data_IF_355121157371
#
_entry.id   IF_355121157371
#
_cell.length_a   1.000
_cell.length_b   1.000
_cell.length_c   1.000
_cell.angle_alpha   90.00
_cell.angle_beta   90.00
_cell.angle_gamma   90.00
#
_symmetry.space_group_name_H-M   'P 1'
#
loop_
_entity.id
_entity.type
_entity.pdbx_description
1 polymer ?
#
# COMPACT_ATOMS: atom_id res chain seq x y z
N UNK A 1 -30.14 1.86 -1.41
CA UNK A 1 -29.12 1.63 -2.59
C UNK A 1 -28.34 0.42 -1.98
N UNK A 2 -27.44 -0.30 -2.74
CA UNK A 2 -26.43 -1.03 -2.45
C UNK A 2 -25.44 -0.78 -1.71
N UNK A 3 -24.47 -1.57 -1.07
CA UNK A 3 -23.32 -0.64 -0.32
C UNK A 3 -22.00 -0.94 -1.47
N UNK A 4 -22.26 -1.30 -2.35
CA UNK A 4 -21.50 -1.70 -3.36
C UNK A 4 -21.11 -0.73 -4.30
N UNK A 5 -21.91 0.41 -4.23
CA UNK A 5 -22.72 0.79 -5.29
C UNK A 5 -21.64 2.12 -5.41
N UNK A 6 -21.25 2.37 -4.43
CA UNK A 6 -20.33 3.50 -4.17
C UNK A 6 -18.91 3.60 -4.14
N UNK A 7 -18.63 1.99 -3.93
CA UNK A 7 -16.86 1.83 -3.70
C UNK A 7 -16.85 1.34 -5.06
N UNK A 8 -17.54 0.90 -6.42
CA UNK A 8 -18.05 0.79 -7.59
C UNK A 8 -17.52 1.35 -8.63
N UNK A 9 -17.37 2.71 -8.52
CA UNK A 9 -17.00 4.10 -8.67
C UNK A 9 -16.16 4.99 -8.27
N UNK A 10 -15.63 4.87 -6.94
CA UNK A 10 -15.30 6.14 -6.11
C UNK A 10 -14.39 6.33 -6.64
N UNK A 11 -13.15 5.63 -7.44
CA UNK A 11 -12.28 6.12 -8.02
C UNK A 11 -12.24 7.55 -9.20
N UNK A 12 -13.59 7.17 -9.93
CA UNK A 12 -13.80 8.43 -10.85
C UNK A 12 -14.39 9.67 -10.02
N UNK A 13 -14.44 9.70 -8.79
CA UNK A 13 -14.80 10.89 -8.34
C UNK A 13 -13.60 11.14 -7.98
N UNK A 14 -12.28 10.90 -7.52
CA UNK A 14 -11.56 11.28 -6.74
C UNK A 14 -10.58 12.36 -7.65
N UNK A 15 -10.81 12.50 -8.36
CA UNK A 15 -10.49 13.32 -9.40
C UNK A 15 -10.91 14.83 -9.78
N UNK A 16 -12.30 14.80 -9.43
CA UNK A 16 -13.56 15.79 -9.42
C UNK A 16 -14.20 15.79 -7.98
N UNK A 17 -13.48 15.53 -6.82
CA UNK A 17 -13.98 15.50 -5.56
C UNK A 17 -15.14 16.64 -5.56
N UNK A 18 -14.39 18.14 -5.79
CA UNK A 18 -15.21 19.42 -5.56
C UNK A 18 -16.42 19.60 -6.16
N UNK A 19 -16.54 18.58 -7.22
CA UNK A 19 -17.75 18.52 -8.32
C UNK A 19 -19.36 19.00 -7.47
N UNK A 20 -20.14 19.82 -7.07
CA UNK A 20 -21.19 19.91 -6.98
C UNK A 20 -22.29 19.11 -7.66
N UNK A 21 -22.35 19.34 -9.06
CA UNK A 21 -23.24 19.38 -10.06
C UNK A 21 -23.31 18.37 -11.21
N UNK A 22 -21.79 17.86 -11.42
CA UNK A 22 -21.64 16.58 -11.82
C UNK A 22 -21.09 15.17 -11.12
N UNK A 23 -21.26 14.26 -11.03
CA UNK A 23 -20.69 12.94 -10.98
C UNK A 23 -18.98 12.87 -10.72
N UNK A 24 -18.80 13.37 -11.89
CA UNK A 24 -17.22 13.61 -12.06
C UNK A 24 -16.82 14.24 -13.39
N UNK A 25 -15.78 15.53 -13.08
CA UNK A 25 -15.62 15.87 -14.84
C UNK A 25 -14.97 15.28 -15.84
N UNK A 26 -15.22 15.10 -17.36
CA UNK A 26 -14.99 14.68 -18.31
C UNK A 26 -13.72 14.71 -18.15
N UNK A 27 -12.95 15.90 -18.50
CA UNK A 27 -11.57 16.38 -18.89
C UNK A 27 -10.62 15.69 -17.76
N UNK A 28 -10.87 15.72 -16.49
CA UNK A 28 -9.98 15.36 -15.26
C UNK A 28 -10.31 13.94 -15.61
N UNK A 29 -10.97 12.99 -15.55
CA UNK A 29 -11.34 11.83 -16.03
C UNK A 29 -10.35 11.61 -17.04
N UNK A 30 -10.24 11.61 -18.24
CA UNK A 30 -9.59 11.55 -19.19
C UNK A 30 -7.77 11.72 -19.14
N UNK A 31 -7.89 12.53 -18.27
CA UNK A 31 -5.77 13.04 -17.83
C UNK A 31 -5.79 12.07 -16.85
N UNK A 32 -6.34 11.61 -15.73
CA UNK A 32 -6.18 11.15 -14.31
C UNK A 32 -6.32 9.25 -14.58
N UNK A 33 -6.88 8.61 -15.71
CA UNK A 33 -7.59 7.58 -15.63
C UNK A 33 -7.44 6.90 -16.59
N UNK A 34 -7.77 5.35 -17.19
CA UNK A 34 -7.57 4.47 -15.60
C UNK A 34 -6.87 4.42 -15.07
N UNK A 35 -6.62 4.10 -13.51
CA UNK A 35 -5.77 4.08 -12.87
C UNK A 35 -4.89 3.33 -13.33
N UNK A 36 -3.58 4.13 -13.43
CA UNK A 36 -2.21 2.92 -13.60
C UNK A 36 -1.97 1.68 -12.57
N UNK A 37 -2.11 1.72 -11.41
CA UNK A 37 -1.67 0.55 -10.15
C UNK A 37 -2.64 0.94 -8.92
N UNK A 38 -3.14 -0.67 -9.05
CA UNK A 38 -4.80 -0.84 -8.18
C UNK A 38 -4.36 -1.56 -7.37
N UNK A 39 -3.97 -1.43 -6.20
CA UNK A 39 -3.20 -2.26 -5.25
C UNK A 39 -4.72 -2.97 -4.19
N UNK A 40 -4.40 -4.19 -3.61
CA UNK A 40 -5.58 -4.92 -2.65
C UNK A 40 -5.52 -6.01 -2.60
N UNK A 41 -6.28 -7.13 -1.50
CA UNK A 41 -6.04 -8.30 -1.24
C UNK A 41 -6.86 -8.93 -2.68
N UNK A 42 -6.62 -10.19 -2.98
CA UNK A 42 -6.89 -11.12 -3.85
C UNK A 42 -8.35 -11.32 -3.91
N UNK A 43 -8.91 -11.15 -2.69
CA UNK A 43 -10.41 -11.59 -2.14
C UNK A 43 -11.33 -10.56 -2.86
N UNK A 44 -11.06 -9.40 -2.93
CA UNK A 44 -11.38 -7.95 -4.05
C UNK A 44 -11.71 -8.43 -5.58
N UNK A 45 -11.12 -8.84 -6.03
CA UNK A 45 -11.31 -9.84 -7.11
C UNK A 45 -12.96 -10.78 -7.60
N UNK A 46 -13.10 -11.44 -6.86
CA UNK A 46 -14.46 -12.21 -6.93
C UNK A 46 -15.77 -10.52 -6.34
N UNK A 47 -15.67 -9.69 -5.85
CA UNK A 47 -16.27 -8.51 -5.44
C UNK A 47 -16.24 -7.27 -6.09
N UNK A 48 -15.15 -6.68 -5.12
CA UNK A 48 -15.06 -5.07 -5.77
C UNK A 48 -14.23 -4.84 -6.71
N UNK A 49 -13.41 -5.53 -7.72
CA UNK A 49 -12.66 -5.94 -8.98
C UNK A 49 -14.11 -6.06 -10.18
N UNK A 50 -14.92 -7.20 -9.81
CA UNK A 50 -15.90 -7.43 -10.56
C UNK A 50 -16.43 -6.65 -10.82
N UNK A 51 -17.35 -5.75 -9.71
CA UNK A 51 -18.26 -4.53 -9.73
C UNK A 51 -18.05 -3.17 -9.83
N UNK A 52 -16.65 -2.86 -10.14
CA UNK A 52 -15.77 -1.61 -10.43
C UNK A 52 -15.56 -2.00 -12.53
N UNK A 53 -15.38 -3.02 -12.80
CA UNK A 53 -15.08 -3.72 -14.07
C UNK A 53 -16.34 -3.11 -14.15
N UNK A 54 -17.52 -3.90 -14.54
CA UNK A 54 -19.25 -4.03 -14.64
C UNK A 54 -19.58 -1.94 -14.84
N UNK A 55 -19.26 -1.56 -13.68
CA UNK A 55 -19.71 -0.22 -13.64
C UNK A 55 -18.92 0.74 -14.84
N UNK A 56 -17.79 0.84 -14.82
CA UNK A 56 -16.90 1.12 -16.11
C UNK A 56 -17.06 0.92 -17.36
N UNK A 57 -17.18 -0.51 -17.59
CA UNK A 57 -18.34 -0.86 -18.78
C UNK A 57 -19.64 -0.07 -19.27
N UNK A 58 -20.44 -0.24 -18.25
CA UNK A 58 -21.69 0.77 -18.49
C UNK A 58 -21.50 1.93 -18.79
N UNK A 59 -20.63 2.92 -17.67
CA UNK A 59 -20.27 4.03 -17.92
C UNK A 59 -19.55 4.38 -19.85
N UNK A 60 -19.13 3.57 -20.14
CA UNK A 60 -18.42 3.26 -21.25
C UNK A 60 -19.37 3.40 -22.46
N UNK A 61 -20.23 2.75 -22.27
CA UNK A 61 -21.20 2.00 -23.03
C UNK A 61 -22.21 2.99 -23.22
N UNK A 62 -22.31 3.58 -22.16
CA UNK A 62 -23.52 5.54 -22.30
C UNK A 62 -22.84 6.61 -22.78
N UNK A 63 -21.28 6.42 -23.22
CA UNK A 63 -20.61 7.31 -23.53
C UNK A 63 -20.12 8.41 -22.46
N UNK A 64 -20.22 8.05 -21.29
CA UNK A 64 -19.69 8.89 -20.07
C UNK A 64 -18.23 8.75 -19.92
N UNK A 65 -17.47 7.25 -20.03
CA UNK A 65 -15.85 7.33 -20.14
C UNK A 65 -15.58 7.27 -21.90
N UNK A 66 -13.87 7.08 -21.90
CA UNK A 66 -13.35 7.08 -23.03
C UNK A 66 -12.81 5.47 -22.86
N UNK A 67 -12.71 4.54 -21.54
CA UNK A 67 -11.89 3.23 -21.32
C UNK A 67 -13.10 2.49 -21.11
N UNK A 68 -12.75 1.41 -20.73
CA UNK A 68 -13.60 -0.02 -20.54
C UNK A 68 -13.10 -0.75 -19.08
N UNK A 69 -11.98 -1.03 -18.63
CA UNK A 69 -11.49 -0.99 -17.89
C UNK A 69 -10.74 0.03 -16.88
N UNK A 70 -10.95 -0.27 -15.57
CA UNK A 70 -10.74 1.10 -14.68
C UNK A 70 -9.26 0.98 -14.47
N UNK A 71 -8.75 -0.33 -14.21
CA UNK A 71 -7.11 -0.46 -13.79
C UNK A 71 -6.58 -1.22 -14.66
N UNK A 72 -5.36 -0.46 -14.77
CA UNK A 72 -4.00 -0.81 -15.98
C UNK A 72 -3.63 -1.93 -15.36
N UNK A 73 -2.66 -1.72 -14.11
CA UNK A 73 -2.06 -2.99 -13.64
C UNK A 73 -2.90 -3.55 -11.94
N UNK A 74 -3.09 -4.33 -11.54
CA UNK A 74 -3.07 -4.78 -9.80
C UNK A 74 -1.94 -5.62 -9.31
N UNK A 75 -2.04 -5.42 -8.46
CA UNK A 75 -1.43 -5.72 -7.32
C UNK A 75 -1.96 -6.57 -6.25
N UNK A 76 -2.09 -7.66 -6.36
CA UNK A 76 -2.77 -8.86 -5.23
C UNK A 76 -1.70 -8.56 -4.17
N UNK A 77 -2.04 -8.36 -3.04
CA UNK A 77 -1.31 -8.46 -2.03
C UNK A 77 -1.29 -9.95 -1.20
N UNK A 78 -0.53 -10.66 -0.81
CA UNK A 78 -0.83 -11.60 -0.35
C UNK A 78 -1.66 -11.23 1.26
N UNK A 79 -2.03 -12.54 2.50
CA UNK A 79 -2.26 -12.19 3.33
C UNK A 79 -1.66 -12.23 4.80
N UNK A 80 -1.58 -11.66 5.75
CA UNK A 80 -1.21 -11.75 6.63
C UNK A 80 -2.01 -12.40 7.78
N UNK A 81 -1.29 -14.00 7.93
CA UNK A 81 -1.67 -15.12 8.71
C UNK A 81 -1.04 -15.20 9.65
N UNK A 82 -2.09 -15.86 10.78
CA UNK A 82 -1.17 -16.17 12.26
C UNK A 82 -1.32 -17.78 12.61
N UNK A 83 0.23 -18.04 12.87
CA UNK A 83 0.39 -19.86 13.00
C UNK A 83 -0.06 -20.75 11.40
N UNK A 84 0.11 -19.95 10.41
CA UNK A 84 -0.39 -20.40 8.86
C UNK A 84 -1.85 -20.80 8.75
N UNK A 85 -2.66 -20.07 9.56
CA UNK A 85 -3.57 -19.73 9.34
C UNK A 85 -4.56 -18.07 8.94
N UNK A 86 -5.45 -18.20 8.40
CA UNK A 86 -5.81 -16.43 8.46
C UNK A 86 -6.91 -16.15 10.03
N UNK A 87 -6.61 -14.56 10.12
CA UNK A 87 -6.42 -14.43 11.60
C UNK A 87 -8.54 -14.55 11.50
N UNK A 88 -8.66 -14.51 11.89
CA UNK A 88 -10.09 -14.35 12.79
C UNK A 88 -10.63 -14.15 14.28
N UNK A 89 -11.37 -13.43 14.95
CA UNK A 89 -11.79 -12.98 16.02
C UNK A 89 -12.53 -14.43 16.84
N UNK A 90 -12.85 -15.34 15.61
CA UNK A 90 -13.73 -16.13 16.15
C UNK A 90 -12.98 -17.25 16.61
N UNK A 91 -11.87 -17.80 15.86
CA UNK A 91 -10.68 -18.57 16.13
C UNK A 91 -9.36 -17.84 17.28
N UNK A 92 -9.74 -16.38 17.66
CA UNK A 92 -8.93 -16.28 18.82
C UNK A 92 -7.55 -16.24 18.34
N UNK A 93 -7.13 -15.82 17.14
CA UNK A 93 -5.45 -16.04 16.40
C UNK A 93 -5.56 -14.56 16.12
N UNK A 94 -6.46 -13.33 16.12
CA UNK A 94 -6.65 -12.20 15.82
C UNK A 94 -5.47 -11.44 16.51
N UNK A 95 -4.25 -10.77 15.69
CA UNK A 95 -3.41 -9.73 16.08
C UNK A 95 -4.08 -8.37 16.35
N UNK A 96 -4.19 -7.75 16.96
CA UNK A 96 -5.08 -5.95 16.38
C UNK A 96 -3.61 -5.26 16.79
N UNK A 97 -3.66 -4.61 15.48
CA UNK A 97 -2.75 -3.36 14.78
C UNK A 97 -2.54 -2.37 15.87
N UNK A 98 -3.78 -1.92 16.63
CA UNK A 98 -3.29 -1.18 17.77
C UNK A 98 -2.85 -1.40 18.84
N UNK A 99 -2.74 -3.00 18.91
CA UNK A 99 -1.74 -3.44 20.04
C UNK A 99 -0.43 -3.15 19.66
N UNK A 100 -0.49 -3.90 18.30
CA UNK A 100 0.90 -3.60 18.11
C UNK A 100 1.69 -2.08 17.77
N UNK A 101 0.88 -1.37 17.24
CA UNK A 101 1.25 -0.39 17.23
C UNK A 101 2.09 0.51 18.47
N UNK A 102 1.38 0.33 19.56
CA UNK A 102 1.13 0.57 20.91
C UNK A 102 2.29 0.21 21.58
N UNK A 103 2.90 -1.31 21.29
CA UNK A 103 3.67 -1.93 21.52
C UNK A 103 5.23 -1.12 21.02
N UNK A 104 5.32 -1.17 19.61
CA UNK A 104 6.64 -1.08 19.03
C UNK A 104 6.84 0.25 17.63
N UNK A 105 5.77 1.26 17.94
CA UNK A 105 5.75 2.09 17.21
C UNK A 105 5.18 1.71 15.51
N UNK A 106 4.87 2.93 15.18
CA UNK A 106 4.24 2.99 13.62
C UNK A 106 5.73 2.57 12.37
N UNK A 107 6.43 3.19 12.54
CA UNK A 107 7.98 2.99 11.91
C UNK A 107 8.55 1.47 11.90
N UNK A 108 8.46 0.64 13.23
CA UNK A 108 8.78 -0.35 13.48
C UNK A 108 7.71 -1.34 12.55
N UNK A 109 6.66 -1.20 13.13
CA UNK A 109 5.33 -2.39 12.21
C UNK A 109 5.49 -1.97 10.44
N UNK A 110 5.82 -0.87 10.63
CA UNK A 110 5.99 -0.96 8.55
C UNK A 110 7.16 -0.81 7.99
N UNK A 111 8.39 -0.94 8.81
CA UNK A 111 9.76 -1.38 8.50
C UNK A 111 9.62 -2.98 8.34
N UNK A 112 8.89 -3.87 9.46
CA UNK A 112 8.44 -5.33 9.95
C UNK A 112 7.55 -5.76 8.63
N UNK A 113 7.20 -4.93 7.87
CA UNK A 113 5.78 -5.41 6.88
C UNK A 113 6.95 -5.53 5.64
N UNK A 114 7.53 -4.32 5.58
CA UNK A 114 8.49 -4.23 4.18
C UNK A 114 9.45 -5.39 3.83
N UNK A 115 9.78 -5.67 5.18
CA UNK A 115 11.15 -6.85 5.66
C UNK A 115 10.83 -8.11 5.45
N UNK A 116 9.25 -8.62 5.92
CA UNK A 116 8.93 -9.71 6.00
C UNK A 116 9.10 -10.35 4.57
N UNK A 117 8.88 -9.55 3.22
CA UNK A 117 8.71 -9.76 1.67
C UNK A 117 8.01 -9.58 0.57
N UNK A 118 8.41 -10.19 -0.54
CA UNK A 118 7.23 -9.15 -1.58
C UNK A 118 5.86 -9.64 -1.17
N UNK A 119 5.19 -7.88 -1.43
CA UNK A 119 3.92 -7.83 -1.16
C UNK A 119 2.78 -8.52 -1.50
N UNK A 120 3.09 -9.32 -2.48
CA UNK A 120 2.09 -11.04 -3.02
C UNK A 120 2.19 -12.06 -2.45
N UNK A 121 3.20 -12.46 -1.64
CA UNK A 121 3.18 -13.05 -1.23
C UNK A 121 2.60 -13.30 0.58
N UNK A 122 2.18 -14.38 1.07
CA UNK A 122 1.63 -14.36 2.42
C UNK A 122 3.01 -14.53 3.40
N UNK A 123 2.45 -13.29 4.55
CA UNK A 123 3.17 -13.48 5.54
C UNK A 123 2.71 -13.98 7.37
N UNK A 124 3.17 -15.13 7.47
CA UNK A 124 2.93 -15.27 8.90
C UNK A 124 3.48 -14.21 9.76
N UNK A 125 2.64 -13.76 10.99
CA UNK A 125 2.60 -12.75 11.46
C UNK A 125 3.77 -13.48 12.97
N UNK A 126 3.80 -14.59 13.16
CA UNK A 126 4.11 -15.30 14.11
C UNK A 126 5.82 -15.31 13.88
N UNK A 127 5.91 -15.50 12.51
CA UNK A 127 7.28 -14.93 12.04
C UNK A 127 8.18 -13.83 11.41
N UNK A 128 7.02 -12.44 12.01
CA UNK A 128 7.37 -11.47 12.46
C UNK A 128 7.85 -11.06 13.38
N UNK A 129 9.12 -9.98 13.95
CA UNK A 129 9.70 -9.55 14.70
C UNK A 129 9.78 -8.07 14.94
N UNK A 130 8.82 -7.12 15.17
CA UNK A 130 8.57 -6.01 15.14
C UNK A 130 9.56 -5.04 16.48
N UNK A 131 10.19 -6.12 17.29
CA UNK A 131 11.18 -5.72 18.39
C UNK A 131 12.56 -5.58 17.33
N UNK A 132 12.49 -6.65 16.55
CA UNK A 132 14.02 -6.43 15.98
C UNK A 132 13.76 -5.07 15.21
N UNK A 133 12.82 -4.86 14.71
CA UNK A 133 13.07 -3.40 13.66
C UNK A 133 12.80 -2.00 14.92
N UNK A 134 12.61 -2.54 16.04
CA UNK A 134 12.64 -1.23 17.22
C UNK A 134 14.16 -1.22 17.03
N UNK A 135 14.70 -2.28 17.46
CA UNK A 135 16.40 -2.20 17.80
C UNK A 135 17.00 -1.77 16.91
N UNK A 136 16.52 -2.37 15.24
CA UNK A 136 17.14 -1.49 14.03
C UNK A 136 16.70 -0.34 13.83
N UNK A 137 16.08 0.33 14.08
CA UNK A 137 15.77 1.92 13.84
C UNK A 137 15.99 3.21 15.18
N UNK A 138 16.27 2.53 16.60
CA UNK A 138 17.09 2.64 17.45
C UNK A 138 18.51 2.80 17.63
N UNK A 139 19.39 1.80 16.19
CA UNK A 139 20.77 1.93 16.26
C UNK A 139 21.15 2.92 15.03
N UNK A 140 20.13 2.80 13.96
CA UNK A 140 20.25 3.90 12.68
C UNK A 140 19.76 5.08 13.23
N UNK A 141 19.23 5.25 13.97
CA UNK A 141 18.62 6.32 15.26
C UNK A 141 20.24 7.61 16.21
N UNK A 142 20.53 6.30 16.33
CA UNK A 142 22.01 6.57 17.28
C UNK A 142 23.18 7.66 16.36
N UNK A 143 23.16 6.46 15.39
CA UNK A 143 24.45 6.57 14.49
C UNK A 143 24.38 7.91 13.59
N UNK A 144 22.96 8.30 13.75
CA UNK A 144 22.74 9.57 12.69
C UNK A 144 23.43 10.35 13.24
N UNK A 145 23.25 10.38 15.05
CA UNK A 145 23.25 11.04 15.97
C UNK A 145 24.96 11.75 15.88
N UNK A 146 25.26 10.34 15.80
CA UNK A 146 27.04 10.26 15.72
C UNK A 146 28.01 10.56 14.63
N UNK A 147 27.09 10.82 13.29
CA UNK A 147 27.75 11.05 12.11
C UNK A 147 27.87 12.38 11.82
N UNK A 148 29.01 13.26 12.23
CA UNK A 148 28.82 14.52 11.39
C UNK A 148 30.21 14.63 9.71
N UNK A 149 29.14 14.56 9.43
CA UNK A 149 30.15 15.57 8.02
C UNK A 149 29.92 16.55 7.67
N UNK A 150 31.08 17.40 7.09
CA UNK A 150 31.24 18.52 7.01
C UNK A 150 30.61 18.76 5.74
N UNK A 151 30.26 20.04 5.54
CA UNK A 151 29.60 20.61 4.69
C UNK A 151 30.32 20.62 3.04
N UNK A 152 29.76 20.00 1.88
CA UNK A 152 30.96 20.25 0.94
C UNK A 152 32.28 19.14 0.62
N UNK A 153 32.22 18.03 1.27
CA UNK A 153 33.31 17.04 1.15
C UNK A 153 32.78 16.09 0.22
N UNK A 154 33.92 16.07 -0.77
CA UNK A 154 34.38 15.56 -2.75
C UNK A 154 34.12 14.14 -2.04
N UNK A 155 32.86 13.53 -2.36
CA UNK A 155 32.89 11.53 -2.17
C UNK A 155 33.71 10.77 -3.02
N UNK A 156 34.44 11.86 -4.44
CA UNK A 156 35.81 11.15 -4.18
C UNK A 156 37.33 10.80 -2.84
N UNK A 157 37.08 11.31 -2.12
CA UNK A 157 38.19 11.17 -0.94
C UNK A 157 37.72 10.40 0.14
N UNK A 158 36.54 10.06 -0.31
CA UNK A 158 36.55 8.77 1.07
C UNK A 158 36.83 7.48 1.01
N UNK A 159 36.63 7.09 2.07
CA UNK A 159 37.42 5.96 2.60
C UNK A 159 36.98 4.58 1.26
N UNK A 160 37.74 4.06 0.32
CA UNK A 160 37.34 3.58 -0.51
C UNK A 160 36.71 2.13 -0.69
N UNK A 161 36.57 1.38 0.94
CA UNK A 161 35.44 0.01 1.37
C UNK A 161 34.08 0.80 1.41
N UNK A 162 34.12 2.04 2.46
CA UNK A 162 32.60 2.54 2.50
C UNK A 162 32.20 3.29 1.44
N UNK A 163 33.17 3.89 0.65
CA UNK A 163 31.88 3.58 -0.52
C UNK A 163 31.51 2.63 -1.45
N UNK A 164 32.11 1.48 -1.77
CA UNK A 164 32.16 0.30 -2.13
C UNK A 164 30.92 -0.46 -1.53
N UNK A 165 30.76 -0.60 -0.15
CA UNK A 165 29.76 -0.73 0.62
C UNK A 165 28.36 0.19 0.15
N UNK A 166 28.67 0.92 -0.04
CA UNK A 166 27.36 1.85 -0.25
C UNK A 166 27.01 2.31 -1.97
N UNK A 167 27.43 1.60 -3.16
CA UNK A 167 27.18 1.58 -3.63
C UNK A 167 27.29 0.16 -4.38
#
# INVERSE_FOLDING_TARGET
MDTFVDSSWYYLRYPSSTSATEPFNREEIDTWLPVDQYVGGVTHAILHLLYSRFFTKVLNDIGMLGFNEPFTRLLNQGMVLMDGSAMSKSRGNLVRLSDELENHGVDAIRLSMVFAGPPEDDVDWADVSPSGSVKFLSRAWRLSGDVKSPVGIDFSTGDINLRKATH
#
